data_IF_383361302132
#
_entry.id   IF_383361302132
#
_cell.length_a   1.000
_cell.length_b   1.000
_cell.length_c   1.000
_cell.angle_alpha   90.00
_cell.angle_beta   90.00
_cell.angle_gamma   90.00
#
_symmetry.space_group_name_H-M   'P 1'
#
loop_
_entity.id
_entity.type
_entity.pdbx_description
1 polymer ?
#
# COMPACT_ATOMS: atom_id res chain seq x y z
N UNK A 1 -16.33 -35.80 8.26
CA UNK A 1 -16.94 -35.27 6.58
C UNK A 1 -16.23 -33.53 6.43
N UNK A 2 -16.24 -33.00 7.69
CA UNK A 2 -15.84 -31.65 7.64
C UNK A 2 -14.60 -31.21 7.09
N UNK A 3 -13.51 -31.99 7.72
CA UNK A 3 -12.02 -32.14 7.12
C UNK A 3 -12.19 -32.29 5.63
N UNK A 4 -12.73 -33.23 5.01
CA UNK A 4 -12.77 -33.86 3.76
C UNK A 4 -13.26 -32.81 2.82
N UNK A 5 -14.32 -32.01 3.44
CA UNK A 5 -14.73 -30.96 2.52
C UNK A 5 -13.47 -29.74 2.10
N UNK A 6 -13.04 -29.84 3.37
CA UNK A 6 -11.72 -28.56 3.74
C UNK A 6 -10.81 -28.71 2.51
N UNK A 7 -10.08 -30.07 2.69
CA UNK A 7 -9.50 -30.51 1.78
C UNK A 7 -9.60 -30.40 0.47
N UNK A 8 -11.04 -30.75 -0.26
CA UNK A 8 -11.63 -29.98 -1.37
C UNK A 8 -11.88 -28.85 -1.88
N UNK A 9 -11.77 -28.32 -0.62
CA UNK A 9 -12.15 -26.93 -1.33
C UNK A 9 -10.61 -26.22 -1.54
N UNK A 10 -9.65 -26.75 -0.65
CA UNK A 10 -7.89 -26.00 -0.90
C UNK A 10 -7.87 -26.35 -2.28
N UNK A 11 -7.74 -27.75 -2.52
CA UNK A 11 -7.59 -28.42 -3.62
C UNK A 11 -8.11 -28.13 -5.01
N UNK A 12 -9.31 -27.10 -4.81
CA UNK A 12 -10.05 -26.70 -5.85
C UNK A 12 -9.14 -25.23 -6.19
N UNK A 13 -8.91 -24.46 -5.34
CA UNK A 13 -8.29 -23.21 -4.78
C UNK A 13 -6.63 -23.76 -5.45
N UNK A 14 -6.35 -24.42 -5.19
CA UNK A 14 -5.00 -24.69 -5.72
C UNK A 14 -5.31 -24.87 -6.88
N UNK A 15 -5.69 -25.57 -7.33
CA UNK A 15 -5.81 -26.01 -9.13
C UNK A 15 -6.72 -25.17 -9.83
N UNK A 16 -7.28 -24.21 -9.30
CA UNK A 16 -8.00 -23.07 -10.19
C UNK A 16 -6.55 -21.67 -9.97
N UNK A 17 -5.62 -21.63 -9.15
CA UNK A 17 -4.46 -21.21 -8.97
C UNK A 17 -3.42 -21.33 -10.03
N UNK A 18 -3.48 -22.99 -10.06
CA UNK A 18 -2.71 -23.56 -10.97
C UNK A 18 -2.88 -23.26 -12.95
N UNK A 19 -4.22 -23.46 -12.80
CA UNK A 19 -5.00 -23.45 -14.21
C UNK A 19 -4.73 -21.59 -14.55
N UNK A 20 -5.16 -20.72 -13.71
CA UNK A 20 -4.73 -19.64 -13.31
C UNK A 20 -3.63 -18.72 -13.67
N UNK A 21 -2.01 -19.80 -13.92
CA UNK A 21 -0.88 -19.51 -13.60
C UNK A 21 -0.08 -20.10 -14.91
N UNK A 22 -1.35 -21.21 -15.26
CA UNK A 22 -0.82 -21.68 -16.77
C UNK A 22 -1.43 -21.21 -18.17
N UNK A 23 -2.21 -20.57 -17.56
CA UNK A 23 -3.24 -20.23 -18.53
C UNK A 23 -3.04 -18.26 -19.47
N UNK A 24 -2.24 -18.61 -20.43
CA UNK A 24 -1.98 -17.19 -21.22
C UNK A 24 -2.80 -16.12 -20.87
N UNK A 25 -4.02 -16.11 -20.91
CA UNK A 25 -4.86 -15.42 -20.67
C UNK A 25 -4.69 -14.24 -18.95
N UNK A 26 -4.17 -14.57 -18.21
CA UNK A 26 -3.84 -13.92 -17.16
C UNK A 26 -2.78 -13.77 -17.31
N UNK A 27 -1.81 -13.63 -17.79
CA UNK A 27 -0.72 -12.66 -18.15
C UNK A 27 -0.92 -11.55 -18.81
N UNK A 28 -2.29 -11.31 -18.85
CA UNK A 28 -2.69 -9.99 -19.57
C UNK A 28 -2.96 -9.18 -18.30
N UNK A 29 -1.80 -7.79 -18.43
CA UNK A 29 -1.79 -6.50 -17.62
C UNK A 29 -1.38 -5.23 -18.19
N UNK A 30 -2.74 -4.30 -18.24
CA UNK A 30 -2.36 -2.97 -18.67
C UNK A 30 -1.32 -2.23 -18.65
N UNK A 31 -1.26 -2.06 -16.73
CA UNK A 31 0.58 -1.81 -16.71
C UNK A 31 1.47 -2.13 -16.90
N UNK A 32 2.18 -3.35 -17.43
CA UNK A 32 2.94 -4.47 -18.01
C UNK A 32 2.84 -3.92 -19.48
N UNK A 33 1.91 -3.51 -19.85
CA UNK A 33 2.02 -3.14 -21.64
C UNK A 33 2.18 -1.51 -21.30
N UNK A 34 1.36 -0.91 -20.69
CA UNK A 34 1.82 0.79 -20.79
C UNK A 34 3.42 1.02 -20.29
N UNK A 35 3.95 0.35 -19.54
CA UNK A 35 4.76 0.64 -18.59
C UNK A 35 5.70 -0.30 -17.91
N UNK A 36 6.56 -0.14 -17.64
CA UNK A 36 7.89 -0.98 -17.05
C UNK A 36 7.54 -1.75 -15.77
N UNK A 37 7.27 -2.65 -15.26
CA UNK A 37 6.93 -3.03 -14.06
C UNK A 37 7.38 -2.72 -13.03
N UNK A 38 8.56 -2.27 -12.76
CA UNK A 38 9.54 -1.93 -11.80
C UNK A 38 9.99 0.32 -12.14
N UNK A 39 8.96 0.62 -12.44
CA UNK A 39 8.84 2.29 -12.87
C UNK A 39 7.58 2.68 -11.37
N UNK A 40 9.12 3.03 -10.60
CA UNK A 40 8.65 3.93 -9.45
C UNK A 40 8.05 4.99 -10.05
N UNK A 41 8.49 5.61 -10.45
CA UNK A 41 7.83 7.48 -10.55
C UNK A 41 6.81 7.41 -11.40
N UNK A 42 7.01 6.73 -13.08
CA UNK A 42 6.36 6.43 -13.83
C UNK A 42 4.63 5.56 -14.17
N UNK A 43 5.04 4.79 -13.37
CA UNK A 43 3.81 3.88 -13.00
C UNK A 43 3.41 3.75 -11.39
N UNK A 44 4.37 3.71 -10.41
CA UNK A 44 3.52 2.97 -9.15
C UNK A 44 3.30 4.48 -8.34
N UNK A 45 4.39 5.74 -8.42
CA UNK A 45 3.85 6.61 -7.82
C UNK A 45 2.16 7.16 -8.50
N UNK A 46 2.23 7.10 -9.93
CA UNK A 46 1.56 7.67 -10.68
C UNK A 46 0.01 7.33 -10.08
N UNK A 47 0.40 6.40 -9.62
CA UNK A 47 -0.83 5.45 -9.98
C UNK A 47 -1.64 4.84 -8.24
N UNK A 48 -0.39 5.20 -7.53
CA UNK A 48 -1.07 5.48 -6.05
C UNK A 48 -1.20 6.48 -5.56
N UNK A 49 -0.94 7.75 -6.26
CA UNK A 49 -1.57 8.88 -6.16
C UNK A 49 -2.60 9.29 -6.61
N UNK A 50 -3.15 8.55 -7.73
CA UNK A 50 -4.77 8.70 -8.10
C UNK A 50 -5.64 7.98 -7.21
N UNK A 51 -4.95 7.17 -6.86
CA UNK A 51 -5.82 6.32 -5.59
C UNK A 51 -6.48 6.83 -4.29
N UNK A 52 -4.83 7.96 -4.44
CA UNK A 52 -5.12 8.24 -2.99
C UNK A 52 -5.51 9.84 -3.01
N UNK A 53 -5.89 10.55 -4.34
CA UNK A 53 -6.51 12.17 -4.32
C UNK A 53 -7.87 11.61 -4.36
N UNK A 54 -8.04 12.32 -3.18
CA UNK A 54 -9.80 12.03 -3.16
C UNK A 54 -10.67 13.00 -4.09
N UNK A 55 -10.04 13.77 -5.09
CA UNK A 55 -10.29 14.07 -6.21
C UNK A 55 -9.76 13.06 -7.93
N UNK A 56 -9.28 12.54 -7.22
CA UNK A 56 -9.03 11.37 -8.38
C UNK A 56 -10.56 10.93 -9.21
N UNK A 57 -10.12 10.35 -10.51
CA UNK A 57 -11.08 10.21 -11.50
C UNK A 57 -11.50 8.66 -11.35
N UNK A 58 -11.68 8.35 -10.56
CA UNK A 58 -12.61 7.21 -9.93
C UNK A 58 -13.36 8.15 -8.66
N UNK A 59 -13.03 8.49 -8.30
CA UNK A 59 -14.57 9.74 -7.73
C UNK A 59 -14.67 8.97 -6.56
N UNK A 60 -13.90 8.30 -5.93
CA UNK A 60 -14.21 7.64 -4.27
C UNK A 60 -13.19 7.90 -3.22
N UNK A 61 -13.44 8.59 -1.86
CA UNK A 61 -12.78 9.24 -1.13
C UNK A 61 -12.34 7.89 -0.33
N UNK A 62 -12.77 6.90 0.04
CA UNK A 62 -12.90 5.57 -0.15
C UNK A 62 -11.46 5.02 0.21
N UNK A 63 -10.60 4.73 -0.50
CA UNK A 63 -9.21 4.63 -0.88
C UNK A 63 -8.25 5.24 0.07
N UNK A 64 -8.09 6.47 -0.05
CA UNK A 64 -7.08 7.30 1.04
C UNK A 64 -7.69 7.35 2.23
N UNK A 65 -9.06 7.40 3.00
CA UNK A 65 -9.30 6.99 4.14
C UNK A 65 -8.81 5.43 4.90
N UNK A 66 -8.82 4.45 3.68
CA UNK A 66 -8.63 3.01 4.18
C UNK A 66 -6.73 2.84 4.06
N UNK A 67 -5.94 3.73 3.63
CA UNK A 67 -4.83 4.18 3.26
C UNK A 67 -4.17 4.98 4.40
N UNK A 68 -5.09 6.05 5.21
CA UNK A 68 -4.56 6.30 6.49
C UNK A 68 -4.98 5.41 7.51
N UNK A 69 -6.01 4.74 7.30
CA UNK A 69 -6.73 4.06 8.75
C UNK A 69 -4.98 2.61 8.86
N UNK A 70 -5.17 2.00 7.76
CA UNK A 70 -4.65 0.55 7.24
C UNK A 70 -2.99 0.53 7.51
N UNK A 71 -2.73 1.56 6.65
CA UNK A 71 -1.11 1.94 6.67
C UNK A 71 -0.97 2.97 6.99
N UNK A 72 -1.14 4.37 7.50
CA UNK A 72 -0.35 5.57 8.31
C UNK A 72 -0.16 5.17 9.91
N UNK A 73 -1.68 5.07 10.11
CA UNK A 73 -2.13 5.04 11.49
C UNK A 73 -1.70 3.72 12.28
N UNK A 74 -1.72 2.84 11.19
CA UNK A 74 -0.95 1.12 12.00
C UNK A 74 0.61 1.59 12.29
N UNK A 75 1.65 2.25 11.15
CA UNK A 75 2.97 2.64 10.71
C UNK A 75 3.67 2.86 12.09
N UNK A 76 2.25 4.29 12.13
CA UNK A 76 2.86 5.43 13.77
C UNK A 76 2.26 4.73 14.97
N UNK A 77 1.56 3.71 15.28
CA UNK A 77 0.87 3.47 16.19
C UNK A 77 1.94 3.16 16.97
N UNK A 78 2.36 3.68 18.47
CA UNK A 78 2.91 3.63 19.60
C UNK A 78 4.48 3.97 18.88
N UNK A 79 4.83 4.87 18.14
CA UNK A 79 6.15 5.26 17.80
C UNK A 79 6.40 6.37 18.88
N UNK A 80 5.34 7.12 18.61
CA UNK A 80 5.82 8.74 19.70
C UNK A 80 4.46 8.84 20.23
N UNK A 81 4.17 9.13 21.78
CA UNK A 81 3.04 9.73 22.21
C UNK A 81 2.06 10.99 21.65
N UNK A 82 3.22 11.97 21.59
CA UNK A 82 2.62 12.87 20.73
C UNK A 82 1.70 12.74 19.67
N UNK A 83 1.78 11.93 18.60
CA UNK A 83 1.34 11.82 17.46
C UNK A 83 0.21 10.89 17.18
N UNK A 84 -1.05 11.42 17.53
CA UNK A 84 -2.65 11.62 17.45
C UNK A 84 -3.02 10.68 16.48
N UNK A 85 -3.37 9.20 16.30
CA UNK A 85 -4.45 8.42 14.84
C UNK A 85 -4.65 10.05 13.72
N UNK A 86 -4.54 9.80 13.04
CA UNK A 86 -4.85 10.88 11.61
C UNK A 86 -6.72 10.51 11.45
N UNK A 87 -7.76 11.59 11.31
CA UNK A 87 -8.44 11.68 11.31
C UNK A 87 -9.12 11.30 9.79
N UNK A 88 -9.88 10.23 9.74
CA UNK A 88 -10.35 9.66 7.90
C UNK A 88 -11.09 10.58 7.62
N UNK A 89 -11.98 11.58 8.20
CA UNK A 89 -12.78 12.37 7.77
C UNK A 89 -12.10 13.55 7.18
N UNK A 90 -11.25 13.66 7.44
CA UNK A 90 -10.20 15.10 7.00
C UNK A 90 -9.71 15.26 5.47
N UNK A 91 -9.99 15.67 4.67
CA UNK A 91 -9.44 14.81 3.27
C UNK A 91 -8.27 15.59 3.41
N UNK A 92 -7.49 14.94 2.54
CA UNK A 92 -5.78 15.05 1.77
C UNK A 92 -6.07 15.43 0.57
N UNK A 93 -5.22 16.77 0.36
CA UNK A 93 -4.60 17.02 -1.16
C UNK A 93 -3.91 15.71 -1.70
N UNK A 94 -3.76 15.45 -2.84
CA UNK A 94 -2.71 14.52 -2.93
C UNK A 94 -1.66 15.36 -3.76
N UNK A 95 -0.36 15.59 -4.72
CA UNK A 95 0.39 15.25 -5.02
C UNK A 95 1.40 14.85 -5.42
N UNK A 96 1.99 14.77 -6.47
CA UNK A 96 3.33 14.35 -7.01
C UNK A 96 4.24 14.71 -7.59
N UNK A 97 5.30 14.31 -7.21
CA UNK A 97 6.60 14.59 -8.29
C UNK A 97 6.76 16.03 -7.78
N UNK A 98 6.49 16.36 -6.20
CA UNK A 98 6.77 18.04 -5.89
C UNK A 98 7.99 17.82 -5.73
N UNK A 99 8.97 19.13 -6.32
CA UNK A 99 10.21 19.10 -6.03
C UNK A 99 10.08 20.75 -5.13
N UNK A 100 10.94 20.35 -4.55
CA UNK A 100 11.49 21.01 -3.34
C UNK A 100 12.83 21.41 -3.49
N UNK A 101 12.81 22.87 -3.64
CA UNK A 101 14.12 23.64 -3.68
C UNK A 101 15.55 22.82 -2.35
N UNK A 102 16.25 22.78 -2.94
CA UNK A 102 17.42 22.38 -2.16
C UNK A 102 16.94 20.53 -1.93
N UNK A 103 15.97 20.21 -1.69
CA UNK A 103 15.57 18.95 -0.61
C UNK A 103 15.34 17.78 -2.06
N UNK A 104 14.93 17.98 -3.41
CA UNK A 104 15.02 16.52 -4.00
C UNK A 104 13.38 17.02 -4.76
N UNK A 105 13.11 15.85 -4.84
CA UNK A 105 11.78 15.95 -5.38
C UNK A 105 10.93 14.60 -4.73
N UNK A 106 10.16 15.11 -4.15
CA UNK A 106 9.15 14.01 -3.41
C UNK A 106 8.07 13.12 -4.15
N UNK A 107 7.80 11.81 -4.15
CA UNK A 107 7.19 11.06 -5.14
C UNK A 107 5.43 11.25 -5.04
N UNK A 108 5.28 11.29 -4.02
CA UNK A 108 3.88 11.67 -3.43
C UNK A 108 3.86 12.67 -1.97
N UNK A 109 3.29 13.41 -1.95
CA UNK A 109 2.69 14.48 -0.96
C UNK A 109 1.29 14.31 -0.61
N UNK A 110 1.03 13.66 0.54
CA UNK A 110 -0.81 13.94 1.16
C UNK A 110 -0.48 15.78 1.91
N UNK A 111 -1.29 16.60 2.04
CA UNK A 111 -1.82 17.72 2.49
C UNK A 111 -2.93 17.67 3.30
N UNK A 112 -3.30 18.43 4.65
CA UNK A 112 -4.10 19.46 5.07
C UNK A 112 -3.43 20.36 5.72
N UNK A 113 -4.75 21.36 6.08
CA UNK A 113 -4.09 22.52 7.28
C UNK A 113 -3.20 22.26 8.49
N UNK A 114 -3.55 20.66 8.83
CA UNK A 114 -2.98 19.91 9.85
C UNK A 114 -1.65 19.25 9.69
N UNK A 115 -2.15 18.33 8.86
CA UNK A 115 -1.22 17.20 8.84
C UNK A 115 -0.59 16.93 7.53
N UNK A 116 0.81 16.59 7.15
CA UNK A 116 1.41 16.38 5.91
C UNK A 116 2.04 15.21 6.29
N UNK A 117 1.60 14.37 4.63
CA UNK A 117 1.64 12.45 4.68
C UNK A 117 3.06 12.64 3.72
N UNK A 118 4.29 12.24 3.33
CA UNK A 118 5.07 12.05 2.60
C UNK A 118 5.37 11.01 2.35
N UNK A 119 5.40 10.25 1.03
CA UNK A 119 5.66 8.78 0.42
C UNK A 119 6.67 8.82 -0.38
N UNK A 120 7.99 8.19 -0.01
CA UNK A 120 8.98 8.28 -0.92
C UNK A 120 9.06 6.26 -1.70
N UNK A 121 8.53 6.18 -2.72
CA UNK A 121 8.27 4.83 -3.34
C UNK A 121 9.57 4.23 -3.63
N UNK A 122 10.04 3.36 -3.80
CA UNK A 122 11.54 2.26 -4.16
C UNK A 122 10.99 0.74 -4.45
N UNK A 123 10.87 1.05 -5.78
CA UNK A 123 11.44 -0.17 -6.08
C UNK A 123 12.49 -1.34 -6.54
N UNK A 124 13.68 -0.52 -7.09
CA UNK A 124 14.55 -0.67 -7.56
C UNK A 124 15.61 0.22 -7.58
N UNK A 125 14.73 1.50 -7.16
CA UNK A 125 15.53 2.78 -7.26
C UNK A 125 16.98 2.69 -5.96
N UNK A 126 18.27 3.11 -6.06
CA UNK A 126 19.03 3.39 -5.41
C UNK A 126 18.72 4.80 -4.47
N UNK A 127 19.06 4.45 -3.00
CA UNK A 127 18.63 5.86 -2.01
C UNK A 127 19.29 6.64 -2.34
N UNK A 128 19.29 7.62 -2.11
CA UNK A 128 19.87 9.28 -1.82
C UNK A 128 20.20 9.25 -0.88
N UNK A 129 21.51 10.13 -0.27
CA UNK A 129 21.77 10.88 1.09
C UNK A 129 21.03 11.58 1.70
N UNK A 130 20.55 11.25 2.78
CA UNK A 130 19.80 12.20 3.62
C UNK A 130 18.28 12.63 3.03
N UNK A 131 18.19 11.76 2.40
CA UNK A 131 16.59 11.63 1.48
C UNK A 131 15.54 12.14 2.39
N UNK A 132 15.33 11.40 3.42
CA UNK A 132 14.22 11.55 4.15
C UNK A 132 14.56 12.62 5.26
N UNK A 133 15.40 12.94 5.55
CA UNK A 133 15.96 14.21 6.44
C UNK A 133 15.56 15.13 5.48
N UNK A 134 15.97 15.34 4.58
CA UNK A 134 15.41 16.67 3.71
C UNK A 134 14.55 16.51 3.40
N UNK A 135 13.28 15.81 3.73
CA UNK A 135 11.93 15.53 3.42
C UNK A 135 11.05 15.78 4.74
N UNK A 136 11.94 15.63 5.94
CA UNK A 136 11.29 16.17 6.93
C UNK A 136 11.89 17.59 7.33
N UNK A 137 12.58 17.97 7.01
CA UNK A 137 13.30 19.46 7.32
C UNK A 137 12.22 20.44 6.23
N UNK A 138 12.10 19.98 4.49
CA UNK A 138 11.32 20.32 4.16
C UNK A 138 10.07 20.76 4.72
N UNK A 139 9.26 19.91 5.17
CA UNK A 139 8.17 20.05 5.77
C UNK A 139 7.83 20.97 7.32
N UNK A 140 9.07 20.84 8.11
CA UNK A 140 9.19 21.68 8.69
C UNK A 140 9.14 23.06 8.14
N UNK A 141 10.30 23.44 7.08
CA UNK A 141 9.74 24.64 6.57
C UNK A 141 8.38 25.13 5.75
N UNK A 142 7.60 24.27 5.51
CA UNK A 142 6.05 24.48 5.30
C UNK A 142 5.15 24.36 6.42
N UNK A 143 6.04 24.93 8.25
CA UNK A 143 5.54 25.26 9.06
C UNK A 143 4.29 23.71 9.62
N UNK A 144 4.84 22.81 9.43
CA UNK A 144 4.21 21.41 9.89
C UNK A 144 4.87 21.09 11.64
N UNK A 145 4.46 20.95 12.50
CA UNK A 145 5.12 20.35 13.65
C UNK A 145 5.45 18.90 13.46
N UNK A 146 6.46 18.99 14.07
CA UNK A 146 7.08 17.13 14.13
C UNK A 146 5.66 15.98 14.16
N UNK A 147 4.97 15.87 15.48
CA UNK A 147 3.99 15.15 15.39
C UNK A 147 3.14 15.34 14.31
N UNK A 148 2.96 15.96 13.18
CA UNK A 148 2.03 16.35 12.07
C UNK A 148 2.85 15.93 11.18
N UNK A 149 4.11 15.51 10.89
CA UNK A 149 4.98 15.25 9.63
C UNK A 149 4.72 13.64 9.71
N UNK A 150 4.19 12.68 8.75
CA UNK A 150 4.34 11.66 8.64
C UNK A 150 4.73 11.07 7.18
N UNK A 151 6.24 10.55 7.30
CA UNK A 151 6.84 9.96 6.52
C UNK A 151 6.75 8.68 6.12
N UNK A 152 6.76 8.23 4.98
CA UNK A 152 6.43 6.46 4.58
C UNK A 152 7.54 6.66 3.41
N UNK A 153 8.61 5.65 4.16
CA UNK A 153 9.20 4.97 3.30
C UNK A 153 8.61 3.35 2.60
N UNK A 154 8.28 3.36 1.31
CA UNK A 154 7.47 2.57 0.88
C UNK A 154 8.58 1.54 -0.15
N UNK A 155 8.82 0.16 0.08
CA UNK A 155 9.66 -0.48 -0.45
C UNK A 155 9.11 -1.71 -0.80
N UNK A 156 9.50 -2.75 -1.34
CA UNK A 156 8.98 -4.33 -2.07
C UNK A 156 8.59 -4.89 -0.72
N UNK A 157 9.50 -5.21 0.21
CA UNK A 157 9.78 -6.12 1.15
C UNK A 157 9.24 -5.62 2.81
N UNK A 158 9.09 -4.49 3.17
CA UNK A 158 9.65 -3.47 4.20
C UNK A 158 11.14 -3.65 4.69
N UNK A 159 12.25 -3.48 3.68
CA UNK A 159 13.43 -3.62 3.89
C UNK A 159 14.29 -2.09 5.14
N UNK A 160 14.78 -2.23 5.31
CA UNK A 160 15.29 -1.25 6.70
C UNK A 160 15.63 -0.23 5.61
N UNK A 161 15.34 1.64 5.84
CA UNK A 161 15.84 2.84 5.07
C UNK A 161 17.33 2.39 5.54
N UNK A 162 18.14 2.90 4.67
CA UNK A 162 19.77 2.68 4.84
C UNK A 162 20.18 3.53 5.57
N UNK A 163 21.44 3.93 6.60
CA UNK A 163 21.65 5.01 6.98
C UNK A 163 22.22 6.19 6.13
N UNK A 164 22.71 5.54 4.89
CA UNK A 164 22.70 6.77 3.63
C UNK A 164 21.76 7.39 3.34
N UNK A 165 20.26 7.22 3.42
CA UNK A 165 19.07 7.59 3.01
C UNK A 165 18.33 8.41 4.41
N UNK A 166 18.34 7.29 5.69
CA UNK A 166 17.83 8.23 6.54
C UNK A 166 18.60 10.01 7.32
N UNK A 167 19.90 9.40 7.17
CA UNK A 167 20.54 10.98 7.81
C UNK A 167 20.35 11.05 9.45
N UNK A 168 19.80 12.01 9.97
CA UNK A 168 19.92 12.18 11.63
C UNK A 168 18.14 11.62 11.78
N UNK A 169 17.39 11.23 11.45
CA UNK A 169 16.29 11.02 11.63
C UNK A 169 15.88 9.99 12.53
N UNK A 170 15.21 10.00 13.36
CA UNK A 170 14.64 8.86 14.97
C UNK A 170 14.52 7.69 13.72
N UNK A 171 13.57 6.39 14.61
CA UNK A 171 12.93 5.48 13.93
C UNK A 171 11.60 5.89 13.84
N UNK A 172 11.52 6.64 14.85
CA UNK A 172 10.38 7.27 14.98
C UNK A 172 9.23 8.23 14.28
N UNK A 173 10.87 9.24 13.36
CA UNK A 173 10.00 10.39 12.68
C UNK A 173 9.53 9.73 11.08
N UNK A 174 10.01 8.09 10.95
CA UNK A 174 9.58 7.77 9.73
C UNK A 174 9.10 6.13 9.75
N UNK A 175 8.11 5.78 9.13
CA UNK A 175 8.00 4.64 9.30
C UNK A 175 7.99 3.94 7.63
N UNK A 176 8.97 2.47 7.61
CA UNK A 176 9.29 1.62 6.56
C UNK A 176 7.73 0.44 5.91
N UNK A 177 7.01 0.93 4.65
CA UNK A 177 5.86 0.49 4.55
C UNK A 177 6.53 -0.64 3.18
N UNK A 178 5.83 -1.71 3.37
CA UNK A 178 6.20 -2.42 2.45
C UNK A 178 4.52 -2.96 1.35
N UNK A 179 5.68 -3.02 -0.12
CA UNK A 179 4.14 -3.60 -1.25
C UNK A 179 3.55 -4.90 -0.74
N UNK A 180 4.57 -5.62 -0.40
CA UNK A 180 4.11 -7.57 0.17
C UNK A 180 2.88 -7.31 1.40
N UNK A 181 2.78 -6.52 2.30
CA UNK A 181 2.11 -6.57 3.31
C UNK A 181 1.25 -5.00 3.26
N UNK A 182 1.77 -4.16 3.67
CA UNK A 182 0.72 -3.11 4.05
C UNK A 182 0.30 -2.69 2.58
N UNK A 183 0.55 -2.02 1.34
CA UNK A 183 0.20 -1.87 0.10
C UNK A 183 -1.41 -2.88 -0.05
N UNK A 184 -0.63 -4.15 -0.19
CA UNK A 184 -1.38 -5.33 -0.64
C UNK A 184 -2.62 -5.18 -0.07
N UNK A 185 -2.68 -5.34 1.06
CA UNK A 185 -3.54 -5.55 1.64
C UNK A 185 -4.94 -4.17 1.91
N UNK A 186 -3.89 -2.71 1.80
CA UNK A 186 -4.79 -1.78 1.34
C UNK A 186 -5.47 -2.26 -0.02
N UNK A 187 -4.93 -2.39 -1.32
CA UNK A 187 -5.54 -2.60 -2.47
C UNK A 187 -6.34 -3.24 -2.21
N UNK A 188 -6.66 -4.90 -1.13
CA UNK A 188 -7.58 -5.74 -0.90
C UNK A 188 -8.47 -5.31 -0.50
N UNK A 189 -8.41 -3.82 0.65
CA UNK A 189 -9.40 -3.43 0.88
C UNK A 189 -10.82 -2.90 -0.18
N UNK A 190 -9.75 -1.90 -1.00
CA UNK A 190 -9.94 -1.07 -1.72
C UNK A 190 -10.58 -1.80 -3.17
N UNK A 191 -9.83 -2.75 -3.26
CA UNK A 191 -11.03 -3.91 -4.71
C UNK A 191 -12.69 -4.50 -3.61
N UNK A 192 -12.47 -4.44 -2.46
CA UNK A 192 -14.07 -4.64 -2.14
C UNK A 192 -14.87 -3.11 -1.92
N UNK A 193 -14.34 -1.98 -1.90
CA UNK A 193 -14.87 -0.82 -2.24
C UNK A 193 -15.56 -0.65 -3.52
N UNK A 194 -14.52 -0.98 -4.15
CA UNK A 194 -14.74 -1.17 -5.82
C UNK A 194 -16.15 -1.65 -6.85
N UNK A 195 -15.95 -2.79 -6.07
CA UNK A 195 -17.10 -4.32 -6.00
C UNK A 195 -18.35 -3.28 -7.23
N UNK A 196 -18.94 -2.16 -6.51
CA UNK A 196 -20.28 -2.07 -7.52
C UNK A 196 -19.29 -1.21 -9.01
N UNK A 197 -18.28 -0.98 -8.60
CA UNK A 197 -17.80 -0.30 -9.87
C UNK A 197 -17.12 -0.94 -10.53
N UNK A 198 -17.39 -2.44 -11.82
CA UNK A 198 -16.34 -2.95 -11.97
C UNK A 198 -15.00 -2.92 -13.05
N UNK A 199 -14.98 -1.64 -13.48
CA UNK A 199 -13.79 -1.42 -13.98
C UNK A 199 -13.32 -1.05 -12.90
N UNK A 200 -13.18 0.25 -11.99
CA UNK A 200 -12.60 0.42 -11.09
C UNK A 200 -11.88 -1.11 -10.23
N UNK A 201 -12.82 -1.95 -9.90
CA UNK A 201 -12.73 -3.15 -9.35
C UNK A 201 -11.33 -4.04 -9.98
N UNK A 202 -11.64 -4.05 -11.59
CA UNK A 202 -10.39 -4.91 -12.50
C UNK A 202 -9.79 -4.34 -12.65
N UNK A 203 -9.42 -2.86 -12.72
CA UNK A 203 -8.58 -1.96 -12.90
C UNK A 203 -7.20 -2.10 -11.57
N UNK A 204 -7.85 -2.21 -10.43
CA UNK A 204 -7.30 -2.52 -8.91
C UNK A 204 -7.08 -3.58 -8.88
N UNK A 205 -7.69 -5.08 -9.31
CA UNK A 205 -7.23 -6.67 -9.50
C UNK A 205 -5.96 -6.94 -10.17
N UNK A 206 -5.70 -5.66 -11.39
CA UNK A 206 -5.01 -6.30 -12.21
C UNK A 206 -3.12 -4.99 -11.82
N UNK A 207 -3.33 -4.23 -10.81
CA UNK A 207 -2.81 -3.42 -9.82
C UNK A 207 -2.21 -4.27 -9.09
N UNK A 208 -2.79 -4.68 -8.26
CA UNK A 208 -2.62 -5.87 -7.26
C UNK A 208 -2.16 -6.91 -7.64
N UNK A 209 -2.45 -7.38 -8.70
CA UNK A 209 -1.35 -8.59 -9.46
C UNK A 209 -0.34 -8.27 -9.61
N UNK A 210 -0.19 -7.22 -10.28
CA UNK A 210 1.37 -6.71 -10.79
C UNK A 210 2.22 -6.42 -9.24
N UNK A 211 1.81 -5.58 -8.19
CA UNK A 211 2.12 -5.48 -6.92
C UNK A 211 2.83 -6.78 -6.17
N UNK A 212 1.99 -8.23 -7.03
CA UNK A 212 2.02 -9.65 -6.36
C UNK A 212 3.33 -10.06 -6.89
N UNK A 213 3.42 -9.63 -8.02
CA UNK A 213 4.69 -10.16 -9.52
C UNK A 213 5.98 -9.26 -8.75
N UNK A 214 5.78 -8.20 -8.18
CA UNK A 214 6.90 -7.41 -8.15
C UNK A 214 7.39 -8.36 -6.89
N UNK A 215 6.60 -8.69 -5.71
CA UNK A 215 7.35 -9.27 -4.30
C UNK A 215 6.78 -10.52 -4.59
N UNK A 216 6.99 -11.57 -5.55
CA UNK A 216 7.17 -12.71 -5.43
C UNK A 216 5.74 -13.23 -4.85
N UNK A 217 4.66 -12.76 -4.39
CA UNK A 217 3.54 -12.74 -4.00
C UNK A 217 2.27 -13.16 -5.05
N UNK A 218 2.61 -14.21 -5.46
CA UNK A 218 1.34 -14.21 -6.85
C UNK A 218 0.21 -15.21 -6.45
N UNK A 219 0.24 -14.91 -4.95
CA UNK A 219 -1.28 -15.38 -4.30
C UNK A 219 -2.50 -14.77 -4.74
N UNK A 220 -3.21 -15.22 -5.14
CA UNK A 220 -4.33 -14.92 -5.67
C UNK A 220 -5.30 -13.73 -4.69
N UNK A 221 -5.87 -12.67 -4.60
CA UNK A 221 -6.82 -11.90 -3.87
C UNK A 221 -7.80 -12.85 -3.42
N UNK A 222 -8.37 -13.79 -4.09
CA UNK A 222 -9.08 -15.05 -3.96
C UNK A 222 -8.73 -15.94 -2.90
N UNK A 223 -7.38 -16.16 -3.01
CA UNK A 223 -6.66 -17.11 -2.21
C UNK A 223 -6.53 -16.59 -1.28
N UNK A 224 -6.25 -15.76 -0.65
CA UNK A 224 -6.04 -14.70 0.42
C UNK A 224 -7.99 -15.07 1.34
N UNK A 225 -8.91 -14.29 0.46
CA UNK A 225 -10.35 -14.53 0.83
C UNK A 225 -10.71 -15.96 1.23
N UNK A 226 -10.29 -16.80 0.59
CA UNK A 226 -10.80 -18.21 0.85
C UNK A 226 -9.63 -18.57 1.78
N UNK A 227 -8.63 -18.20 2.07
CA UNK A 227 -8.01 -18.73 2.93
C UNK A 227 -8.17 -18.27 4.42
N UNK A 228 -8.67 -17.01 4.45
CA UNK A 228 -9.35 -16.01 5.95
C UNK A 228 -10.47 -17.05 6.14
N UNK A 229 -11.90 -17.17 5.16
CA UNK A 229 -12.90 -18.14 5.08
C UNK A 229 -12.30 -19.42 5.91
N UNK A 230 -11.44 -19.97 5.42
CA UNK A 230 -10.87 -21.33 5.86
C UNK A 230 -10.79 -21.33 7.66
N UNK A 231 -9.89 -20.46 8.14
CA UNK A 231 -9.54 -19.80 9.50
C UNK A 231 -10.79 -19.81 10.14
N UNK A 232 -11.61 -18.85 9.46
CA UNK A 232 -13.11 -18.76 10.62
C UNK A 232 -13.60 -19.99 10.48
N UNK A 233 -13.98 -20.77 9.84
CA UNK A 233 -14.64 -22.49 9.81
C UNK A 233 -14.16 -22.78 11.18
N UNK A 234 -12.68 -22.79 11.28
CA UNK A 234 -12.14 -23.92 11.98
C UNK A 234 -11.92 -23.51 13.14
N UNK A 235 -12.08 -22.07 13.60
CA UNK A 235 -11.78 -21.61 15.04
C UNK A 235 -13.58 -21.99 15.32
N UNK A 236 -14.87 -21.62 14.44
CA UNK A 236 -16.30 -22.29 14.33
C UNK A 236 -16.11 -23.47 15.26
N UNK A 237 -15.59 -24.59 14.61
CA UNK A 237 -15.72 -25.85 14.52
C UNK A 237 -15.09 -26.17 15.48
N UNK A 238 -13.70 -25.74 16.11
CA UNK A 238 -13.43 -25.87 17.60
C UNK A 238 -13.98 -25.02 19.22
N UNK A 239 -14.55 -24.39 18.80
CA UNK A 239 -15.33 -23.34 19.78
C UNK A 239 -16.80 -24.57 20.09
N UNK A 240 -16.98 -24.85 19.15
CA UNK A 240 -18.37 -25.72 19.04
C UNK A 240 -17.74 -27.55 19.51
N UNK A 241 -17.20 -27.96 19.56
CA UNK A 241 -16.07 -29.24 20.31
C UNK A 241 -15.65 -29.40 21.54
N UNK A 242 -15.70 -28.10 22.11
CA UNK A 242 -15.64 -27.41 23.46
C UNK A 242 -16.54 -26.94 24.48
#
# INVERSE_FOLDING_TARGET
MVYNNLFQALEKIDQAATEEASNTKYGFNIFSILRRDDEEVGLHSKFLAELLSPTGSHGMDAFQKLFIDQVVNVAFKNKDEKRLPLCLNQPYTCQTEVAITNSGRIDIILKNNENIIVVENKINAYDQRAQLQRYYEACRNMNYEPENIYILYLNKYGDPVSTYSKGNLKDSDFAQISYKEDVANWLDACIIEAKPYPHIEHTLLQYRRLVGKLTGDTRSAKMKQAHIELLYQKAILNWRMS
#
